data_IF_468674119689
#
_entry.id   IF_468674119689
#
_cell.length_a   1.000
_cell.length_b   1.000
_cell.length_c   1.000
_cell.angle_alpha   90.00
_cell.angle_beta   90.00
_cell.angle_gamma   90.00
#
_symmetry.space_group_name_H-M   'P 1'
#
loop_
_entity.id
_entity.type
_entity.pdbx_description
1 polymer ?
#
# COMPACT_ATOMS: atom_id res chain seq x y z
N UNK A 1 -4.11 17.85 10.08
CA UNK A 1 -3.99 16.64 9.50
C UNK A 1 -3.94 15.57 10.84
N UNK A 2 -4.15 14.73 10.95
CA UNK A 2 -4.16 13.94 12.19
C UNK A 2 -3.11 13.03 11.63
N UNK A 3 -2.12 12.59 12.02
CA UNK A 3 -1.21 11.67 11.82
C UNK A 3 -1.85 10.12 11.84
N UNK A 4 -1.18 8.97 11.21
CA UNK A 4 -1.71 7.96 11.22
C UNK A 4 -0.81 6.93 11.82
N UNK A 5 0.59 7.94 11.66
CA UNK A 5 1.54 6.68 12.35
C UNK A 5 1.59 7.03 13.84
N UNK A 6 1.60 6.38 14.96
CA UNK A 6 1.97 6.26 16.23
C UNK A 6 3.40 7.50 16.66
N UNK A 7 3.32 7.96 17.84
CA UNK A 7 4.43 8.94 17.63
C UNK A 7 5.84 7.45 17.99
N UNK A 8 5.80 6.36 18.76
CA UNK A 8 6.78 5.37 19.03
C UNK A 8 7.04 5.11 17.45
N UNK A 9 6.36 5.03 16.34
CA UNK A 9 6.96 4.81 14.77
C UNK A 9 7.64 5.77 14.14
N UNK A 10 6.94 7.07 14.79
CA UNK A 10 7.38 8.10 14.06
C UNK A 10 9.13 8.20 14.53
N UNK A 11 9.23 7.81 16.09
CA UNK A 11 10.13 7.52 16.24
C UNK A 11 11.53 6.62 16.12
N UNK A 12 10.67 5.00 15.71
CA UNK A 12 11.56 4.54 14.93
C UNK A 12 12.14 4.82 13.58
N UNK A 13 11.09 5.30 12.71
CA UNK A 13 11.18 5.55 11.61
C UNK A 13 12.03 7.07 11.72
N UNK A 14 12.46 8.25 12.45
CA UNK A 14 13.09 8.94 12.46
C UNK A 14 14.39 8.42 12.63
N UNK A 15 14.88 7.33 13.77
CA UNK A 15 15.55 6.58 14.54
C UNK A 15 16.89 6.33 13.18
N UNK A 16 15.81 4.90 11.95
CA UNK A 16 16.35 4.39 11.16
C UNK A 16 16.70 5.32 10.24
N UNK A 17 16.02 6.74 10.20
CA UNK A 17 16.37 7.72 8.94
C UNK A 17 17.55 8.53 9.12
N UNK A 18 17.91 8.80 10.09
CA UNK A 18 19.12 8.97 10.92
C UNK A 18 20.57 7.94 10.84
N UNK A 19 20.56 7.18 10.86
CA UNK A 19 21.54 6.84 11.13
C UNK A 19 21.86 5.41 9.91
N UNK A 20 20.48 5.11 9.19
CA UNK A 20 20.87 4.08 7.74
C UNK A 20 20.24 5.32 6.68
N UNK A 21 20.99 4.84 5.73
CA UNK A 21 20.70 5.45 4.32
C UNK A 21 19.20 5.29 3.61
N UNK A 22 19.09 5.73 2.67
CA UNK A 22 17.28 6.25 2.32
C UNK A 22 17.23 4.25 1.78
N UNK A 23 18.31 3.65 1.18
CA UNK A 23 18.07 2.41 0.93
C UNK A 23 17.99 1.29 1.28
N UNK A 24 18.76 1.69 2.65
CA UNK A 24 18.15 0.71 3.67
C UNK A 24 16.88 1.18 4.84
N UNK A 25 16.31 2.39 4.62
CA UNK A 25 15.18 3.14 5.34
C UNK A 25 14.11 1.92 4.89
N UNK A 26 14.19 1.94 3.20
CA UNK A 26 12.64 1.55 2.56
C UNK A 26 13.02 0.60 2.47
N UNK A 27 14.01 -0.62 1.92
CA UNK A 27 14.16 -2.10 2.63
C UNK A 27 13.92 -2.43 4.18
N UNK A 28 13.82 -1.56 4.93
CA UNK A 28 13.54 -1.91 6.08
C UNK A 28 12.03 -1.85 6.30
N UNK A 29 11.41 -0.39 6.06
CA UNK A 29 9.27 -0.23 6.12
C UNK A 29 9.14 -0.89 5.80
N UNK A 30 9.40 -1.25 4.34
CA UNK A 30 9.46 -2.77 3.62
C UNK A 30 8.55 -4.03 4.24
N UNK A 31 9.21 -4.00 5.22
CA UNK A 31 9.40 -5.39 6.04
C UNK A 31 8.81 -5.10 7.53
N UNK A 32 8.64 -3.89 8.07
CA UNK A 32 8.75 -3.34 9.54
C UNK A 32 7.18 -3.87 9.41
N UNK A 33 6.51 -3.94 10.35
CA UNK A 33 5.57 -4.39 11.18
C UNK A 33 4.64 -2.97 11.69
N UNK A 34 5.52 -1.97 11.29
CA UNK A 34 4.85 -0.22 10.87
C UNK A 34 4.40 -0.48 9.62
N UNK A 35 5.05 -0.70 8.37
CA UNK A 35 3.95 -0.77 7.18
C UNK A 35 2.66 -1.47 7.40
N UNK A 36 3.13 -2.48 7.91
CA UNK A 36 1.75 -3.65 8.28
C UNK A 36 0.43 -2.73 9.11
N UNK A 37 1.01 -2.24 9.71
CA UNK A 37 0.27 -1.36 10.79
C UNK A 37 -0.57 -0.39 10.30
N UNK A 38 0.18 0.46 9.33
CA UNK A 38 -0.22 1.42 9.20
C UNK A 38 -1.00 1.58 7.83
N UNK A 39 -0.64 0.81 6.90
CA UNK A 39 -1.30 0.27 5.78
C UNK A 39 -3.02 -0.22 6.64
N UNK A 40 -3.17 -1.14 7.26
CA UNK A 40 -4.47 -1.37 7.84
C UNK A 40 -4.87 -0.26 8.37
N UNK A 41 -4.11 0.69 9.19
CA UNK A 41 -5.17 1.72 9.21
C UNK A 41 -5.17 2.97 8.38
N UNK A 42 -4.69 3.10 7.19
CA UNK A 42 -5.62 3.34 5.93
C UNK A 42 -6.68 2.75 5.52
N UNK A 43 -6.29 1.76 5.47
CA UNK A 43 -7.72 0.82 5.05
C UNK A 43 -8.80 1.01 6.06
N UNK A 44 -8.85 1.37 7.33
CA UNK A 44 -9.47 1.63 7.98
C UNK A 44 -10.60 3.36 7.45
N UNK A 45 -9.71 3.95 7.52
CA UNK A 45 -9.51 5.35 7.27
C UNK A 45 -10.58 5.61 5.91
N UNK A 46 -10.27 4.47 4.81
CA UNK A 46 -10.51 4.94 3.47
C UNK A 46 -11.44 4.36 3.79
N UNK A 47 -12.22 3.29 4.47
CA UNK A 47 -13.15 2.46 4.54
C UNK A 47 -13.15 1.13 3.47
N UNK A 48 -12.06 0.63 3.13
CA UNK A 48 -11.65 -0.37 2.04
C UNK A 48 -11.65 -0.27 0.67
N UNK A 49 -11.62 1.02 0.55
CA UNK A 49 -11.66 1.59 -0.82
C UNK A 49 -10.33 2.22 -1.46
N UNK A 50 -10.49 2.36 -2.98
CA UNK A 50 -8.80 2.31 -3.34
C UNK A 50 -8.91 4.00 -3.29
N UNK A 51 -7.45 4.59 -3.46
CA UNK A 51 -7.95 6.34 -2.66
C UNK A 51 -8.04 6.84 -4.42
N UNK A 52 -7.79 5.68 -5.34
CA UNK A 52 -7.94 6.93 -6.77
C UNK A 52 -9.43 6.08 -7.29
N UNK A 53 -9.71 4.51 -7.39
CA UNK A 53 -11.14 4.42 -7.90
C UNK A 53 -12.12 4.55 -7.24
N UNK A 54 -11.91 4.28 -5.73
CA UNK A 54 -12.75 4.68 -4.77
C UNK A 54 -13.54 3.37 -4.63
N UNK A 55 -13.44 2.19 -5.82
CA UNK A 55 -13.99 0.80 -5.52
C UNK A 55 -13.79 0.30 -4.16
N UNK A 56 -14.80 -0.51 -3.65
CA UNK A 56 -14.95 -0.89 -2.27
C UNK A 56 -14.28 -2.64 -2.79
N UNK A 57 -13.37 -2.89 -1.72
CA UNK A 57 -12.96 -4.40 -1.96
C UNK A 57 -13.63 -5.14 -0.28
N UNK A 58 -14.24 -5.99 -0.29
CA UNK A 58 -14.74 -6.93 1.01
C UNK A 58 -13.50 -8.06 1.24
N UNK A 59 -12.78 -7.44 1.57
CA UNK A 59 -11.34 -7.77 2.45
C UNK A 59 -10.60 -7.09 3.09
N UNK A 60 -10.03 -6.90 4.63
CA UNK A 60 -9.06 -7.20 4.98
C UNK A 60 -7.94 -7.06 5.03
N UNK A 61 -7.80 -7.90 3.96
CA UNK A 61 -6.30 -8.62 3.55
C UNK A 61 -5.50 -7.69 2.79
N UNK A 62 -4.29 -7.28 3.35
CA UNK A 62 -3.17 -6.23 3.32
C UNK A 62 -2.73 -6.51 1.43
N UNK A 63 -2.82 -7.94 1.15
CA UNK A 63 -2.10 -8.56 -0.21
C UNK A 63 -2.88 -7.91 -0.97
N UNK A 64 -3.88 -7.41 -0.82
CA UNK A 64 -4.53 -7.01 -1.72
C UNK A 64 -5.10 -5.86 -2.25
N UNK A 65 -4.26 -5.08 -0.91
CA UNK A 65 -3.96 -3.02 -1.51
C UNK A 65 -2.45 -3.26 -1.25
N UNK A 66 -2.43 -1.85 -2.14
CA UNK A 66 -0.41 -1.92 -2.26
C UNK A 66 -0.81 -0.40 -0.95
N UNK A 67 0.23 0.14 -0.98
CA UNK A 67 0.62 1.18 -0.19
C UNK A 67 1.30 2.18 -1.24
N UNK A 68 0.27 3.35 -1.60
CA UNK A 68 0.49 4.21 -2.91
C UNK A 68 1.07 4.86 -2.08
N UNK A 69 2.28 6.27 -2.90
CA UNK A 69 2.82 6.83 -2.46
C UNK A 69 2.50 8.29 -3.80
N UNK A 70 1.81 8.47 -3.06
CA UNK A 70 0.76 10.12 -4.36
C UNK A 70 2.25 10.46 -4.98
N UNK A 71 3.31 11.09 -4.54
CA UNK A 71 4.34 11.59 -4.98
C UNK A 71 5.00 10.83 -4.91
N UNK A 72 5.54 9.95 -6.10
CA UNK A 72 6.12 8.66 -6.08
C UNK A 72 7.49 8.55 -5.54
N UNK A 73 7.78 7.33 -5.32
CA UNK A 73 9.49 7.41 -4.23
C UNK A 73 10.64 7.22 -5.27
N UNK A 74 10.33 6.61 -6.51
CA UNK A 74 11.29 7.30 -7.65
C UNK A 74 11.84 8.90 -7.58
N UNK A 75 11.04 9.76 -7.67
CA UNK A 75 11.24 10.98 -8.13
C UNK A 75 11.69 11.66 -6.85
N UNK A 76 10.51 11.37 -5.72
CA UNK A 76 10.09 12.04 -4.08
C UNK A 76 10.71 11.36 -2.90
N UNK A 77 12.31 10.23 -3.07
CA UNK A 77 12.36 9.74 -1.71
C UNK A 77 12.27 9.78 -0.60
N UNK A 78 12.38 11.79 -0.30
CA UNK A 78 12.52 12.35 1.03
C UNK A 78 10.94 12.00 1.73
N UNK A 79 10.15 11.97 0.63
CA UNK A 79 8.02 11.47 1.15
C UNK A 79 8.23 10.49 1.65
N UNK A 80 8.98 9.43 1.01
CA UNK A 80 8.61 7.47 1.44
C UNK A 80 8.11 7.36 2.86
N UNK A 81 8.20 8.01 3.72
CA UNK A 81 6.98 7.79 5.19
C UNK A 81 6.48 8.39 5.71
N UNK A 82 6.25 9.51 4.81
CA UNK A 82 5.49 10.74 5.26
C UNK A 82 3.83 10.28 4.92
N UNK A 83 3.83 10.71 6.32
CA UNK A 83 1.64 9.81 6.33
C UNK A 83 1.13 10.61 5.46
N UNK A 84 1.15 11.93 4.78
CA UNK A 84 0.19 12.80 4.03
C UNK A 84 0.39 12.30 2.56
N UNK A 85 1.72 11.33 2.38
CA UNK A 85 1.75 11.33 0.86
C UNK A 85 1.12 9.35 0.71
N UNK A 86 0.82 9.03 2.30
CA UNK A 86 0.32 7.14 1.52
C UNK A 86 -1.22 7.47 2.34
N UNK A 87 -1.84 6.25 0.94
CA UNK A 87 -3.01 6.03 0.81
C UNK A 87 -2.68 4.16 0.57
N UNK A 88 -4.01 3.69 0.45
CA UNK A 88 -4.12 1.94 0.62
C UNK A 88 -4.61 2.79 -1.23
N UNK A 89 -4.04 1.60 -2.25
CA UNK A 89 -4.60 1.49 -3.73
C UNK A 89 -5.06 0.23 -3.93
N UNK A 90 -5.93 0.06 -4.94
CA UNK A 90 -5.79 -1.29 -5.29
C UNK A 90 -4.61 -1.42 -6.34
N UNK A 91 -4.65 -2.77 -6.33
CA UNK A 91 -3.38 -3.02 -7.76
C UNK A 91 -3.04 -2.49 -9.04
N UNK A 92 -4.64 -2.64 -9.56
CA UNK A 92 -4.46 -2.23 -10.83
C UNK A 92 -4.49 -0.76 -11.38
N UNK A 93 -5.19 0.48 -10.40
CA UNK A 93 -4.51 1.60 -9.74
C UNK A 93 -3.24 2.31 -9.41
N UNK A 94 -2.58 1.69 -8.64
CA UNK A 94 -1.27 1.31 -8.24
C UNK A 94 -0.71 0.86 -9.39
N UNK A 95 -0.68 0.41 -10.11
CA UNK A 95 0.22 -0.44 -11.35
C UNK A 95 0.05 0.50 -12.76
N UNK A 96 -1.33 1.24 -13.01
CA UNK A 96 -1.41 2.51 -14.03
C UNK A 96 -0.75 4.00 -13.67
N UNK A 97 -0.79 4.21 -12.59
CA UNK A 97 0.04 5.07 -12.30
C UNK A 97 1.35 5.26 -12.06
N UNK A 98 2.02 4.35 -11.41
CA UNK A 98 3.13 3.83 -11.07
C UNK A 98 4.25 4.64 -10.41
N UNK A 99 5.23 5.55 -11.49
CA UNK A 99 5.74 6.51 -11.34
C UNK A 99 5.43 7.80 -12.19
N UNK A 100 4.30 8.19 -12.71
CA UNK A 100 3.96 9.32 -12.81
C UNK A 100 3.88 10.30 -11.60
N UNK A 101 4.50 11.44 -11.92
CA UNK A 101 4.47 12.49 -11.14
C UNK A 101 3.15 13.71 -11.73
N UNK A 102 2.78 13.53 -10.31
CA UNK A 102 1.05 14.39 -10.29
C UNK A 102 1.79 15.46 -9.33
N UNK A 103 2.56 16.01 -9.23
CA UNK A 103 2.99 17.19 -8.76
C UNK A 103 3.03 18.13 -10.11
N UNK A 104 2.03 19.88 -9.49
CA UNK A 104 2.04 19.91 -10.70
C UNK A 104 3.87 21.27 -11.60
N UNK A 105 3.67 21.34 -12.70
CA UNK A 105 5.05 21.58 -13.25
C UNK A 105 5.37 22.82 -12.16
N UNK A 106 4.31 24.46 -12.35
CA UNK A 106 4.49 25.39 -11.55
C UNK A 106 4.95 24.93 -10.03
N UNK A 107 4.87 23.99 -9.84
CA UNK A 107 5.21 23.89 -7.86
C UNK A 107 6.80 23.79 -8.36
N UNK A 108 7.41 24.31 -7.41
CA UNK A 108 9.35 24.01 -7.49
C UNK A 108 9.53 22.61 -7.06
N UNK A 109 11.07 22.32 -7.69
CA UNK A 109 11.68 21.48 -7.39
C UNK A 109 12.97 21.18 -7.10
N UNK A 110 13.57 20.64 -6.13
CA UNK A 110 12.68 19.67 -5.13
C UNK A 110 12.17 20.23 -4.24
N UNK A 111 10.66 20.04 -3.85
CA UNK A 111 10.11 20.21 -2.69
C UNK A 111 10.64 20.22 -1.29
N UNK A 112 10.84 21.43 -0.88
CA UNK A 112 11.50 21.60 0.28
C UNK A 112 10.77 20.61 1.65
N UNK A 113 9.11 20.82 1.46
CA UNK A 113 7.98 20.14 2.34
C UNK A 113 7.08 19.36 1.18
N UNK A 114 6.43 18.05 1.79
CA UNK A 114 4.73 17.87 1.18
C UNK A 114 4.01 18.81 0.90
N UNK A 115 3.68 19.10 -0.40
CA UNK A 115 3.01 20.41 -0.61
C UNK A 115 1.66 19.56 -0.01
N UNK A 116 0.72 20.56 0.44
CA UNK A 116 -0.26 20.59 1.84
C UNK A 116 -1.51 21.33 1.00
N UNK A 117 -1.18 21.61 0.18
CA UNK A 117 -2.34 22.42 -1.23
C UNK A 117 -3.11 21.81 -2.46
N UNK A 118 -4.58 21.28 -2.10
CA UNK A 118 -4.77 20.42 -3.60
C UNK A 118 -4.13 21.10 -4.97
N UNK A 119 -4.33 22.77 -5.15
CA UNK A 119 -3.36 23.05 -5.88
C UNK A 119 -2.30 22.38 -6.55
N UNK A 120 -1.33 21.63 -5.60
CA UNK A 120 -0.09 21.75 -5.98
C UNK A 120 -0.28 19.94 -7.19
N UNK A 121 -1.22 20.00 -6.46
CA UNK A 121 -1.64 18.10 -7.08
C UNK A 121 -2.38 18.40 -8.67
N UNK A 122 -1.40 17.57 -9.74
CA UNK A 122 -2.65 17.73 -10.88
C UNK A 122 -3.93 16.59 -11.04
N UNK A 123 -3.71 15.79 -9.80
CA UNK A 123 -5.04 14.59 -9.64
C UNK A 123 -5.65 15.14 -8.67
N UNK A 124 -6.62 14.20 -7.63
CA UNK A 124 -7.17 14.50 -6.52
C UNK A 124 -6.20 13.82 -5.85
N UNK A 125 -5.87 14.79 -4.51
CA UNK A 125 -5.27 14.32 -3.82
C UNK A 125 -5.84 13.47 -2.78
N UNK A 126 -5.67 12.38 -2.10
CA UNK A 126 -6.19 11.35 -1.24
C UNK A 126 -7.08 11.94 -0.44
N UNK A 127 -6.03 12.11 0.49
CA UNK A 127 -6.33 13.11 2.14
C UNK A 127 -6.81 13.98 1.42
N UNK A 128 -6.76 15.29 0.85
CA UNK A 128 -6.68 16.50 0.84
C UNK A 128 -8.28 16.60 0.27
N UNK A 129 -8.17 16.38 -1.17
CA UNK A 129 -9.57 16.32 -2.09
C UNK A 129 -10.78 15.59 -1.73
N UNK A 130 -12.05 15.73 -2.24
CA UNK A 130 -13.47 15.51 -2.15
C UNK A 130 -13.33 14.94 -3.19
N UNK A 131 -12.76 13.06 -3.38
CA UNK A 131 -13.21 12.73 -4.57
C UNK A 131 -14.13 12.66 -5.21
N UNK A 132 -15.68 12.86 -4.53
CA UNK A 132 -16.78 13.02 -5.10
C UNK A 132 -16.82 14.46 -5.94
N UNK A 133 -16.47 15.41 -5.80
CA UNK A 133 -16.31 16.86 -6.30
C UNK A 133 -15.39 16.99 -7.16
N UNK A 134 -14.64 15.38 -8.01
CA UNK A 134 -13.99 15.66 -9.32
C UNK A 134 -14.19 14.72 -10.35
N UNK A 135 -14.92 13.48 -9.86
CA UNK A 135 -14.79 12.11 -10.36
C UNK A 135 -16.99 11.71 -10.38
N UNK A 136 -17.71 11.61 -10.81
CA UNK A 136 -18.61 10.76 -11.25
C UNK A 136 -17.91 9.09 -11.93
N UNK A 137 -19.08 8.58 -11.18
CA UNK A 137 -19.33 6.65 -11.62
C UNK A 137 -20.35 6.05 -12.38
N UNK A 138 -20.44 5.27 -12.88
CA UNK A 138 -21.27 4.34 -12.88
C UNK A 138 -20.98 2.82 -12.71
N UNK A 139 -20.98 2.50 -11.62
CA UNK A 139 -20.62 0.90 -10.86
C UNK A 139 -19.68 0.62 -10.88
N UNK A 140 -18.23 1.88 -10.66
CA UNK A 140 -17.07 1.73 -10.67
C UNK A 140 -16.35 1.20 -12.12
N UNK A 141 -17.20 1.06 -13.26
CA UNK A 141 -17.03 0.62 -14.67
C UNK A 141 -16.14 1.55 -15.48
N UNK A 142 -16.71 2.50 -15.14
CA UNK A 142 -16.80 3.99 -16.31
C UNK A 142 -16.64 5.45 -15.48
N UNK A 143 -15.68 6.02 -15.33
CA UNK A 143 -15.72 7.22 -14.59
C UNK A 143 -16.02 8.01 -15.70
N UNK A 144 -16.12 9.37 -14.84
CA UNK A 144 -16.21 11.08 -15.33
C UNK A 144 -15.88 11.63 -14.85
N UNK A 145 -14.58 12.52 -15.57
CA UNK A 145 -14.12 14.25 -14.72
C UNK A 145 -15.25 14.36 -14.91
N UNK A 146 -15.44 15.69 -13.72
CA UNK A 146 -16.32 16.66 -13.03
C UNK A 146 -15.77 17.49 -13.21
N UNK A 147 -13.93 17.70 -12.96
CA UNK A 147 -13.31 18.94 -13.24
C UNK A 147 -11.72 18.31 -13.90
N UNK A 148 -10.77 19.38 -14.34
CA UNK A 148 -9.22 19.03 -14.52
C UNK A 148 -8.59 18.04 -13.65
N UNK A 149 -8.87 17.71 -12.71
CA UNK A 149 -7.88 16.50 -11.68
C UNK A 149 -8.76 15.24 -11.87
N UNK A 150 -9.87 15.11 -11.52
CA UNK A 150 -10.90 14.02 -12.08
C UNK A 150 -10.50 13.45 -13.72
N UNK A 151 -10.71 14.36 -14.87
CA UNK A 151 -10.37 13.61 -16.08
C UNK A 151 -8.71 13.28 -15.89
N UNK A 152 -7.90 14.36 -15.25
CA UNK A 152 -6.35 13.72 -15.31
C UNK A 152 -6.07 12.65 -14.29
N UNK A 153 -6.54 12.62 -13.49
CA UNK A 153 -7.08 10.66 -12.54
C UNK A 153 -7.49 10.10 -13.63
N UNK A 154 -8.65 9.84 -13.98
CA UNK A 154 -8.93 9.06 -15.05
C UNK A 154 -7.69 8.32 -16.19
N UNK A 155 -6.67 9.76 -16.63
CA UNK A 155 -5.83 8.73 -17.54
C UNK A 155 -5.07 8.40 -17.20
N UNK A 156 -4.34 9.30 -15.82
CA UNK A 156 -2.76 8.48 -14.94
C UNK A 156 -3.34 7.15 -14.36
N UNK A 157 -4.46 6.87 -14.19
CA UNK A 157 -4.88 5.52 -13.06
C UNK A 157 -5.53 4.91 -14.54
N UNK A 158 -6.16 4.93 -15.64
CA UNK A 158 -6.59 4.52 -16.92
C UNK A 158 -7.72 3.74 -16.77
N UNK A 159 -9.05 4.56 -15.34
CA UNK A 159 -9.85 3.70 -14.74
C UNK A 159 -10.73 3.62 -15.94
N UNK A 160 -11.11 3.62 -17.27
CA UNK A 160 -11.96 3.87 -18.34
C UNK A 160 -11.07 2.27 -19.33
N UNK A 161 -9.90 2.14 -19.28
CA UNK A 161 -9.09 1.34 -20.00
C UNK A 161 -10.17 0.23 -20.57
N UNK A 162 -10.32 -0.70 -19.36
CA UNK A 162 -10.95 -2.27 -19.95
C UNK A 162 -12.65 -1.86 -20.68
N UNK A 163 -13.56 -0.83 -20.10
CA UNK A 163 -14.86 0.00 -21.36
C UNK A 163 -14.27 0.30 -22.00
N UNK A 164 -12.96 0.80 -22.81
CA UNK A 164 -12.71 0.93 -24.02
C UNK A 164 -12.11 0.05 -24.48
N UNK A 165 -11.24 -0.90 -24.30
CA UNK A 165 -10.72 -1.94 -24.81
C UNK A 165 -12.15 -3.28 -25.29
N UNK A 166 -13.14 -2.97 -24.85
CA UNK A 166 -14.36 -4.06 -24.88
C UNK A 166 -15.43 -3.54 -26.19
N UNK A 167 -14.89 -3.19 -27.41
CA UNK A 167 -15.23 -2.91 -28.61
C UNK A 167 -15.40 -1.50 -28.93
N UNK A 168 -15.48 -1.39 -30.41
CA UNK A 168 -15.47 -0.02 -31.08
C UNK A 168 -16.82 0.63 -30.59
N UNK A 169 -16.91 0.74 -28.95
CA UNK A 169 -18.17 1.14 -28.39
C UNK A 169 -17.95 2.67 -28.15
N UNK A 170 -18.48 3.91 -27.99
CA UNK A 170 -18.63 5.07 -27.68
C UNK A 170 -18.72 4.51 -25.63
N UNK A 171 -18.33 5.91 -25.34
CA UNK A 171 -18.45 6.26 -24.04
C UNK A 171 -20.12 5.95 -23.66
N UNK A 172 -20.71 6.55 -24.40
CA UNK A 172 -22.28 6.29 -23.90
C UNK A 172 -23.03 5.19 -23.93
N UNK A 173 -21.97 3.99 -25.60
CA UNK A 173 -22.22 3.35 -25.48
C UNK A 173 -22.20 1.60 -24.49
N UNK A 174 -21.13 2.06 -23.85
CA UNK A 174 -20.42 1.21 -22.11
C UNK A 174 -21.18 1.57 -21.60
N UNK A 175 -21.56 3.04 -21.07
CA UNK A 175 -22.91 3.60 -20.43
C UNK A 175 -24.04 2.52 -20.55
N UNK A 176 -24.78 2.84 -21.23
CA UNK A 176 -26.14 2.04 -21.74
C UNK A 176 -25.87 0.72 -21.48
N UNK A 177 -25.16 -0.20 -22.00
CA UNK A 177 -24.84 -1.24 -21.82
C UNK A 177 -24.77 -1.79 -20.09
N UNK A 178 -23.83 -1.06 -19.34
CA UNK A 178 -23.52 -1.47 -17.76
C UNK A 178 -24.76 -0.74 -17.50
N UNK A 179 -26.13 0.24 -17.56
CA UNK A 179 -27.47 0.27 -17.14
C UNK A 179 -27.86 -1.02 -17.33
N UNK A 180 -28.29 -1.39 -18.43
CA UNK A 180 -29.15 -2.93 -18.67
C UNK A 180 -29.08 -3.84 -17.63
N UNK A 181 -27.71 -4.04 -17.82
CA UNK A 181 -27.57 -5.06 -17.09
C UNK A 181 -27.54 -5.01 -16.00
N UNK A 182 -27.59 -4.29 -14.95
CA UNK A 182 -27.34 -3.81 -13.32
C UNK A 182 -28.74 -4.08 -13.80
N UNK A 183 -29.61 -3.36 -13.90
CA UNK A 183 -31.32 -3.55 -13.59
C UNK A 183 -31.65 -4.75 -13.94
N UNK A 184 -31.24 -5.47 -14.88
CA UNK A 184 -31.58 -6.99 -15.03
C UNK A 184 -31.09 -7.77 -13.88
N UNK A 185 -30.42 -7.38 -13.42
CA UNK A 185 -29.61 -8.29 -12.18
C UNK A 185 -30.14 -7.66 -10.89
N UNK A 186 -30.91 -6.77 -10.61
CA UNK A 186 -31.47 -6.17 -10.01
C UNK A 186 -33.14 -6.19 -9.96
N UNK A 187 -33.42 -6.93 -10.93
CA UNK A 187 -34.99 -7.86 -11.13
C UNK A 187 -35.89 -6.55 -11.21
N UNK A 188 -35.46 -5.40 -11.21
CA UNK A 188 -36.46 -4.19 -11.84
C UNK A 188 -36.29 -3.19 -13.47
N UNK A 189 -37.50 -3.38 -13.63
CA UNK A 189 -37.44 -2.75 -14.91
C UNK A 189 -37.04 -1.37 -14.93
N UNK A 190 -36.09 -0.57 -15.57
CA UNK A 190 -36.85 1.07 -15.67
C UNK A 190 -37.33 0.98 -16.55
N UNK A 191 -38.41 2.47 -15.66
CA UNK A 191 -39.70 3.03 -16.73
C UNK A 191 -38.79 3.54 -18.40
N UNK A 192 -39.90 3.16 -19.68
CA UNK A 192 -38.74 3.67 -20.43
C UNK A 192 -38.67 5.06 -20.33
N UNK A 193 -39.31 5.91 -19.76
CA UNK A 193 -39.38 7.98 -20.03
C UNK A 193 -38.37 8.38 -18.91
N UNK A 194 -37.60 7.14 -17.75
CA UNK A 194 -36.61 7.87 -17.10
C UNK A 194 -35.48 8.33 -17.38
N UNK A 195 -35.34 9.74 -16.73
CA UNK A 195 -34.01 10.73 -17.59
C UNK A 195 -32.61 9.89 -17.21
N UNK A 196 -31.98 9.65 -18.10
CA UNK A 196 -30.72 8.62 -18.10
C UNK A 196 -29.96 9.11 -17.29
N UNK A 197 -29.24 10.72 -16.75
CA UNK A 197 -28.46 10.96 -15.58
C UNK A 197 -29.15 10.51 -14.35
N UNK A 198 -30.35 10.40 -13.92
CA UNK A 198 -31.21 9.76 -12.95
C UNK A 198 -30.89 8.20 -12.88
N UNK A 199 -30.81 7.82 -14.38
CA UNK A 199 -30.63 6.48 -13.51
C UNK A 199 -29.49 6.10 -13.34
N UNK A 200 -28.06 6.90 -13.39
CA UNK A 200 -26.94 7.12 -13.48
C UNK A 200 -26.76 7.23 -11.94
N UNK A 201 -26.95 8.23 -10.94
CA UNK A 201 -27.24 8.72 -9.75
C UNK A 201 -27.92 7.17 -9.15
N UNK A 202 -28.84 7.01 -9.56
CA UNK A 202 -29.51 5.98 -9.14
C UNK A 202 -28.71 4.47 -8.50
N UNK A 203 -28.08 4.03 -9.71
CA UNK A 203 -27.48 3.37 -9.90
C UNK A 203 -26.09 3.31 -8.88
N UNK A 204 -25.31 4.26 -9.10
CA UNK A 204 -24.23 4.72 -8.11
C UNK A 204 -24.64 4.83 -7.12
N UNK A 205 -25.97 4.90 -6.38
CA UNK A 205 -25.79 5.13 -5.26
C UNK A 205 -26.53 4.11 -4.50
N UNK A 206 -26.93 2.85 -5.62
CA UNK A 206 -27.31 1.57 -4.69
C UNK A 206 -25.98 0.36 -4.53
N UNK A 207 -25.00 1.01 -5.91
CA UNK A 207 -24.31 0.37 -5.43
C UNK A 207 -23.08 0.68 -4.02
N UNK A 208 -22.60 1.95 -3.97
CA UNK A 208 -22.71 2.63 -2.53
C UNK A 208 -23.01 1.87 -1.38
N UNK A 209 -24.57 2.04 -1.51
CA UNK A 209 -25.35 1.53 -0.13
C UNK A 209 -24.62 0.17 0.02
N UNK A 210 -24.68 -0.77 -0.65
CA UNK A 210 -24.38 -2.14 -1.20
C UNK A 210 -23.18 -2.45 -0.58
N UNK A 211 -22.28 -1.70 -0.73
CA UNK A 211 -20.89 -1.68 -0.36
C UNK A 211 -20.47 -1.12 0.76
N UNK A 212 -21.28 -0.14 1.22
CA UNK A 212 -21.18 0.59 2.90
C UNK A 212 -22.16 -0.28 3.81
N UNK A 213 -23.08 -1.42 3.11
CA UNK A 213 -23.40 -2.16 4.13
C UNK A 213 -22.50 -3.72 4.44
N UNK A 214 -21.33 -3.95 3.61
CA UNK A 214 -21.01 -5.10 3.21
C UNK A 214 -19.25 -4.46 4.19
N UNK A 215 -19.21 -2.77 3.64
CA UNK A 215 -17.97 -2.43 4.58
C UNK A 215 -18.26 -2.37 6.22
N UNK A 216 -19.72 -2.10 6.56
CA UNK A 216 -20.19 -2.54 7.97
C UNK A 216 -19.55 -3.96 8.98
N UNK A 217 -19.60 -5.09 7.89
CA UNK A 217 -19.02 -5.94 8.07
C UNK A 217 -17.54 -6.12 8.68
N UNK A 218 -16.85 -5.44 7.71
CA UNK A 218 -15.86 -5.73 7.53
C UNK A 218 -14.82 -4.86 8.62
N UNK A 219 -15.61 -3.85 9.14
CA UNK A 219 -15.23 -2.83 10.15
C UNK A 219 -14.84 -3.41 11.38
N UNK A 220 -15.37 -4.15 11.93
CA UNK A 220 -15.16 -4.71 13.54
C UNK A 220 -13.92 -5.53 12.54
N UNK A 221 -13.60 -6.24 12.33
CA UNK A 221 -12.63 -7.38 12.27
C UNK A 221 -11.19 -6.76 11.96
N UNK A 222 -11.38 -5.64 11.38
CA UNK A 222 -10.22 -4.70 10.99
C UNK A 222 -9.79 -3.90 12.43
N UNK A 223 -10.58 -3.55 12.79
CA UNK A 223 -10.51 -3.01 14.13
C UNK A 223 -9.63 -3.66 15.15
N UNK A 224 -10.20 -4.85 15.61
CA UNK A 224 -9.80 -5.80 15.92
C UNK A 224 -8.28 -6.31 15.61
N UNK A 225 -8.14 -6.43 14.66
CA UNK A 225 -6.73 -6.85 13.97
C UNK A 225 -5.77 -5.30 14.54
N UNK A 226 -5.85 -3.90 14.07
CA UNK A 226 -5.84 -2.74 14.51
C UNK A 226 -5.12 -2.77 16.15
N UNK A 227 -6.16 -3.13 16.86
CA UNK A 227 -5.53 -3.24 18.40
C UNK A 227 -4.90 -3.92 19.16
N UNK A 228 -4.71 -5.22 17.97
CA UNK A 228 -3.75 -6.22 18.49
C UNK A 228 -2.59 -5.68 17.87
N UNK A 229 -2.33 -5.12 16.74
CA UNK A 229 -1.30 -4.45 16.05
C UNK A 229 -0.64 -3.67 17.10
N UNK A 230 -1.39 -2.86 17.22
CA UNK A 230 -1.19 -1.42 18.44
C UNK A 230 -0.58 -1.48 19.64
N UNK A 231 -0.91 -2.74 20.25
CA UNK A 231 -0.71 -3.15 21.26
C UNK A 231 0.65 -3.62 21.23
N UNK A 232 0.98 -4.30 20.25
CA UNK A 232 2.80 -4.74 19.74
C UNK A 232 3.67 -3.43 19.86
N UNK A 233 3.19 -2.47 19.20
CA UNK A 233 3.76 -1.55 18.39
C UNK A 233 4.25 -0.71 19.89
N UNK A 234 3.41 -0.75 20.80
CA UNK A 234 3.88 -0.21 22.36
C UNK A 234 5.10 -1.04 23.14
N UNK A 235 5.54 -1.77 22.44
CA UNK A 235 6.97 -2.84 23.01
C UNK A 235 8.06 -2.51 22.02
N UNK A 236 7.81 -2.05 20.87
CA UNK A 236 9.03 -1.73 20.28
C UNK A 236 10.06 -0.29 20.91
N UNK A 237 11.09 -0.16 20.27
CA UNK A 237 12.04 0.66 20.97
C UNK A 237 12.55 1.02 19.39
N UNK A 238 13.14 2.56 19.50
CA UNK A 238 13.71 2.58 18.33
C UNK A 238 15.07 2.33 17.94
N UNK A 239 16.02 1.91 18.80
CA UNK A 239 17.20 1.41 19.03
C UNK A 239 17.22 -0.44 18.30
N UNK A 240 16.38 -0.93 18.68
CA UNK A 240 15.52 -2.16 18.15
C UNK A 240 15.39 -2.28 16.69
N UNK A 241 15.06 -1.05 16.11
CA UNK A 241 14.70 -1.11 14.75
C UNK A 241 15.53 -0.72 13.99
N UNK A 242 16.70 0.59 14.52
CA UNK A 242 18.08 0.71 13.81
C UNK A 242 19.15 -0.50 13.76
N UNK A 243 19.22 -1.63 14.68
CA UNK A 243 19.58 -2.77 14.80
C UNK A 243 18.96 -3.40 13.33
N UNK A 244 17.75 -3.30 13.52
CA UNK A 244 16.82 -4.33 12.48
C UNK A 244 17.23 -3.92 11.03
N UNK A 245 17.44 -2.68 10.79
CA UNK A 245 17.47 -2.08 9.63
C UNK A 245 18.97 -2.40 9.33
N UNK A 246 20.16 -2.17 10.08
CA UNK A 246 21.43 -2.59 9.19
C UNK A 246 21.56 -4.20 9.45
N UNK A 247 20.91 -4.94 10.13
CA UNK A 247 21.16 -6.33 9.68
C UNK A 247 20.60 -6.77 8.46
N UNK A 248 19.13 -6.36 7.87
CA UNK A 248 18.75 -6.38 6.66
C UNK A 248 19.56 -6.29 5.77
N UNK A 249 20.15 -4.68 5.69
CA UNK A 249 21.11 -4.55 4.63
C UNK A 249 22.31 -4.92 4.75
N UNK A 250 23.26 -6.04 5.67
CA UNK A 250 24.20 -6.71 5.76
C UNK A 250 23.71 -7.58 5.18
N UNK A 251 22.11 -8.51 5.36
CA UNK A 251 22.14 -9.43 5.03
C UNK A 251 21.90 -9.82 3.42
N UNK A 252 21.11 -8.29 2.81
CA UNK A 252 20.95 -7.80 1.61
C UNK A 252 21.73 -7.82 0.46
N UNK A 253 23.06 -7.31 1.43
CA UNK A 253 24.55 -6.72 1.22
C UNK A 253 25.12 -8.39 0.68
N UNK A 254 25.23 -9.53 1.59
CA UNK A 254 25.86 -11.01 1.82
C UNK A 254 25.07 -11.17 -0.01
N UNK A 255 23.85 -11.48 -0.12
CA UNK A 255 23.10 -12.19 -0.65
C UNK A 255 23.15 -11.36 -2.58
N UNK A 256 23.52 -10.18 -2.67
CA UNK A 256 23.84 -10.18 -3.53
C UNK A 256 25.08 -9.92 -3.65
N UNK A 257 26.10 -10.33 -2.83
CA UNK A 257 27.87 -10.66 -3.29
C UNK A 257 27.67 -12.48 -4.02
N UNK A 258 26.59 -13.06 -2.78
CA UNK A 258 26.61 -14.80 -3.33
C UNK A 258 25.96 -14.77 -4.86
N UNK A 259 24.87 -14.35 -4.78
CA UNK A 259 23.98 -13.69 -6.16
C UNK A 259 25.67 -13.52 -7.68
N UNK A 260 26.29 -12.76 -7.08
CA UNK A 260 27.36 -12.13 -8.14
C UNK A 260 28.28 -13.01 -8.06
N UNK A 261 29.09 -13.78 -7.44
CA UNK A 261 29.60 -15.17 -7.22
C UNK A 261 29.16 -16.18 -7.97
N UNK A 262 27.66 -16.39 -7.99
CA UNK A 262 27.33 -17.98 -9.00
C UNK A 262 27.19 -17.32 -9.97
N UNK A 263 27.55 -15.92 -10.46
CA UNK A 263 27.35 -15.59 -12.23
C UNK A 263 28.33 -15.57 -12.81
N UNK A 264 29.88 -15.87 -12.18
CA UNK A 264 31.17 -15.87 -12.60
C UNK A 264 31.18 -17.43 -12.46
N UNK A 265 31.80 -17.80 -13.99
CA UNK A 265 32.28 -18.49 -14.39
C UNK A 265 33.83 -19.14 -14.21
N UNK A 266 34.97 -18.28 -13.70
CA UNK A 266 36.32 -18.23 -13.44
C UNK A 266 36.78 -18.96 -12.17
N UNK A 267 37.75 -19.66 -12.27
CA UNK A 267 38.26 -20.57 -11.36
C UNK A 267 39.01 -20.05 -10.15
N UNK A 268 39.33 -18.41 -10.27
CA UNK A 268 40.02 -18.18 -9.34
C UNK A 268 38.80 -17.22 -8.56
N UNK A 269 38.05 -17.73 -7.96
CA UNK A 269 37.06 -17.64 -7.31
C UNK A 269 36.58 -18.36 -5.78
N UNK A 270 37.14 -19.56 -6.08
CA UNK A 270 36.76 -20.55 -5.27
C UNK A 270 37.60 -20.23 -3.93
N UNK A 271 38.83 -19.82 -3.72
CA UNK A 271 39.88 -19.14 -3.30
C UNK A 271 38.77 -17.70 -2.35
N UNK A 272 38.19 -17.07 -3.28
CA UNK A 272 37.55 -15.91 -2.51
C UNK A 272 35.93 -15.98 -1.98
N UNK A 273 35.52 -17.25 -2.63
CA UNK A 273 34.32 -18.09 -1.62
C UNK A 273 34.84 -18.41 -0.29
N UNK A 274 35.94 -19.21 -0.17
CA UNK A 274 36.46 -19.61 1.29
C UNK A 274 36.84 -18.24 2.05
N UNK A 275 37.73 -17.13 1.29
CA UNK A 275 37.71 -16.00 2.23
C UNK A 275 36.66 -15.49 2.87
N UNK A 276 35.67 -15.47 1.75
CA UNK A 276 34.10 -14.29 2.57
C UNK A 276 33.77 -15.14 3.31
N UNK A 277 33.43 -16.75 3.59
CA UNK A 277 33.25 -17.43 4.33
C UNK A 277 33.90 -17.69 5.91
N UNK A 278 35.14 -17.38 6.19
CA UNK A 278 35.65 -16.89 7.07
C UNK A 278 36.02 -15.50 7.76
N UNK A 279 35.24 -14.40 6.91
CA UNK A 279 34.64 -12.92 7.55
C UNK A 279 33.70 -12.93 8.34
N UNK A 280 33.15 -13.51 8.40
CA UNK A 280 31.52 -13.72 8.77
C UNK A 280 31.00 -14.45 9.87
N UNK A 281 31.79 -14.85 10.51
CA UNK A 281 31.79 -15.20 11.72
C UNK A 281 32.74 -14.80 12.87
N UNK A 282 32.61 -13.60 13.53
CA UNK A 282 32.71 -13.03 14.90
C UNK A 282 31.79 -11.77 15.24
N UNK A 283 31.34 -11.89 15.36
CA UNK A 283 30.46 -10.79 16.81
C UNK A 283 29.01 -10.81 16.77
N UNK A 284 28.19 -11.72 17.29
CA UNK A 284 27.07 -11.52 17.94
C UNK A 284 26.84 -12.95 19.13
N UNK A 285 26.81 -12.53 20.01
CA UNK A 285 26.51 -14.09 21.06
C UNK A 285 25.22 -14.15 21.01
N UNK A 286 24.79 -15.27 20.59
CA UNK A 286 22.99 -15.62 21.12
C UNK A 286 23.05 -16.19 22.25
N UNK A 287 22.07 -15.31 22.76
CA UNK A 287 21.88 -15.87 23.92
C UNK A 287 20.37 -16.46 23.79
N UNK A 288 20.69 -17.89 24.12
CA UNK A 288 19.76 -19.17 23.93
C UNK A 288 19.74 -19.46 24.97
N UNK A 289 18.84 -19.14 26.09
CA UNK A 289 18.51 -19.43 27.53
C UNK A 289 17.99 -21.18 27.18
N UNK A 290 18.07 -22.30 27.16
CA UNK A 290 18.02 -23.44 27.09
C UNK A 290 17.91 -24.08 28.25
N UNK A 291 16.41 -23.52 29.27
CA UNK A 291 16.18 -24.90 29.78
C UNK A 291 15.27 -25.86 29.70
N UNK A 292 15.40 -26.90 29.39
CA UNK A 292 14.69 -28.22 29.27
C UNK A 292 15.73 -29.61 29.09
N UNK A 293 15.81 -29.86 30.37
CA UNK A 293 16.78 -31.41 31.08
C UNK A 293 15.76 -32.15 30.61
N UNK A 294 16.74 -33.43 29.92
CA UNK A 294 15.80 -34.29 29.33
C UNK A 294 16.10 -35.54 30.50
N UNK A 295 15.19 -36.49 30.61
CA UNK A 295 15.06 -37.61 31.26
C UNK A 295 15.78 -38.66 31.70
N UNK A 296 16.75 -39.24 32.80
CA UNK A 296 17.42 -39.26 32.80
C UNK A 296 17.64 -41.23 32.85
N UNK A 297 18.18 -42.17 31.84
CA UNK A 297 17.81 -42.94 32.15
C UNK A 297 18.42 -44.42 33.61
N UNK A 298 17.32 -45.43 33.74
CA UNK A 298 17.77 -46.15 35.02
C UNK A 298 19.61 -46.12 34.79
N UNK A 299 19.66 -46.74 36.47
CA UNK A 299 20.88 -47.61 36.83
C UNK A 299 20.35 -48.44 38.06
N UNK A 300 21.07 -49.62 38.01
CA UNK A 300 20.51 -50.68 38.54
C UNK A 300 20.98 -50.78 39.91
N UNK A 301 19.94 -51.77 40.60
CA UNK A 301 20.32 -52.14 42.22
C UNK A 301 21.25 -51.99 42.65
N UNK A 302 21.11 -51.99 43.96
CA UNK A 302 21.52 -52.89 45.32
C UNK A 302 21.04 -53.14 46.59
N UNK A 303 20.43 -54.68 46.81
CA UNK A 303 20.26 -54.90 48.37
C UNK A 303 18.69 -55.47 48.37
#
# INVERSE_FOLDING_TARGET
>A
MTTIFLDSEQAEIDAVRRDCTSEELNAWFDQSAIKARFKKSCMKLQGLRCCYCQKYSNTINSSQWDLEHVLSEDDYPQFFTVDGNLAIACKKCNLAKRNQDVLVQSHPRPPVSLPSNSIHYSIPHPRIDDWAQCLSHVNYEIYKGLNDKGTELITVCRLNELAVLNGNLSYEDVVFAAKSRFFDRMGSDLPADFPEDDAIERMAQLTRDNEDALKYLQMAPLENELRKLNNKAAKRTAESAVLAAKELAARKLKKRLLDSISKCETADFEIIRKALVLTVDESAPLLIGNDKQPPGVADPEPT
#
